data_IF_125589054879
#
_entry.id   IF_125589054879
#
_cell.length_a   1.000
_cell.length_b   1.000
_cell.length_c   1.000
_cell.angle_alpha   90.00
_cell.angle_beta   90.00
_cell.angle_gamma   90.00
#
_symmetry.space_group_name_H-M   'P 1'
#
loop_
_entity.id
_entity.type
_entity.pdbx_description
1 polymer ?
#
# COMPACT_ATOMS: atom_id res chain seq x y z
N UNK A 1 42.79 -25.55 -6.35
CA UNK A 1 41.28 -25.33 -5.73
C UNK A 1 40.87 -24.46 -5.84
N UNK A 2 39.72 -24.07 -7.00
CA UNK A 2 38.72 -23.00 -7.47
C UNK A 2 37.69 -23.54 -6.23
N UNK A 3 37.62 -22.23 -5.64
CA UNK A 3 36.37 -21.83 -4.48
C UNK A 3 35.60 -21.60 -5.70
N UNK A 4 34.11 -22.22 -5.70
CA UNK A 4 32.78 -21.99 -6.46
C UNK A 4 32.05 -21.21 -5.84
N UNK A 5 32.27 -19.62 -6.11
CA UNK A 5 31.40 -18.77 -5.37
C UNK A 5 30.15 -18.74 -6.34
N UNK A 6 29.48 -20.03 -6.17
CA UNK A 6 27.75 -19.64 -6.32
C UNK A 6 27.31 -18.89 -5.62
N UNK A 7 27.15 -17.38 -6.28
CA UNK A 7 26.03 -16.36 -5.81
C UNK A 7 24.59 -17.10 -5.76
N UNK A 8 24.57 -17.43 -4.39
CA UNK A 8 22.71 -17.39 -4.26
C UNK A 8 21.79 -16.76 -4.73
N UNK A 9 21.47 -16.57 -6.11
CA UNK A 9 20.34 -15.61 -6.37
C UNK A 9 19.26 -15.84 -5.29
N UNK A 10 18.90 -14.40 -4.44
CA UNK A 10 17.35 -15.01 -3.65
C UNK A 10 16.53 -15.70 -4.79
N UNK A 11 16.03 -16.49 -4.38
CA UNK A 11 15.06 -17.03 -5.43
C UNK A 11 13.40 -16.24 -5.17
N UNK A 12 12.76 -16.15 -6.28
CA UNK A 12 11.58 -14.73 -6.25
C UNK A 12 10.61 -15.72 -6.02
N UNK A 13 9.48 -15.56 -5.06
CA UNK A 13 8.88 -16.21 -4.70
C UNK A 13 7.98 -16.13 -6.17
N UNK A 14 7.02 -17.31 -6.73
CA UNK A 14 5.88 -17.70 -7.31
C UNK A 14 4.63 -17.31 -6.88
N UNK A 15 4.26 -16.91 -8.03
CA UNK A 15 2.82 -16.12 -8.08
C UNK A 15 1.45 -17.34 -7.51
N UNK A 16 0.44 -16.97 -6.77
CA UNK A 16 0.27 -18.27 -6.06
C UNK A 16 -0.88 -19.13 -6.96
N UNK A 17 -1.63 -20.25 -7.22
CA UNK A 17 -1.95 -20.62 -7.98
C UNK A 17 -3.63 -20.30 -7.99
N UNK A 18 -4.34 -19.94 -8.81
CA UNK A 18 -5.81 -19.98 -9.26
C UNK A 18 -6.25 -18.20 -9.16
N UNK A 19 -4.90 -17.33 -9.26
CA UNK A 19 -5.37 -16.25 -9.40
C UNK A 19 -6.00 -15.75 -9.82
N UNK A 20 -5.87 -16.20 -11.51
CA UNK A 20 -6.63 -15.67 -12.41
C UNK A 20 -8.30 -16.11 -12.45
N UNK A 21 -8.63 -17.19 -11.80
CA UNK A 21 -9.57 -17.37 -11.03
C UNK A 21 -10.19 -16.33 -10.09
N UNK A 22 -9.29 -16.16 -9.64
CA UNK A 22 -9.63 -15.48 -7.73
C UNK A 22 -9.88 -13.74 -8.23
N UNK A 23 -9.19 -13.00 -9.00
CA UNK A 23 -8.78 -11.64 -9.67
C UNK A 23 -10.01 -11.46 -11.15
N UNK A 24 -10.14 -12.99 -11.64
CA UNK A 24 -10.23 -12.09 -13.42
C UNK A 24 -9.20 -12.00 -13.65
N UNK A 25 -8.72 -12.45 -15.19
CA UNK A 25 -7.99 -12.78 -15.73
C UNK A 25 -7.19 -11.27 -16.53
N UNK A 26 -7.73 -9.86 -16.49
CA UNK A 26 -6.95 -8.85 -16.75
C UNK A 26 -6.40 -8.13 -15.21
N UNK A 27 -6.97 -8.32 -14.46
CA UNK A 27 -6.35 -7.80 -12.94
C UNK A 27 -5.03 -8.33 -12.31
N UNK A 28 -4.97 -10.04 -12.55
CA UNK A 28 -4.31 -10.65 -12.41
C UNK A 28 -2.97 -10.58 -13.72
N UNK A 29 -3.32 -10.64 -14.94
CA UNK A 29 -2.00 -10.35 -15.79
C UNK A 29 -1.29 -8.97 -15.27
N UNK A 30 -2.04 -7.92 -14.93
CA UNK A 30 -1.37 -6.79 -14.20
C UNK A 30 -0.88 -6.63 -13.15
N UNK A 31 -1.52 -7.64 -12.09
CA UNK A 31 -0.49 -8.36 -11.03
C UNK A 31 0.96 -8.89 -11.35
N UNK A 32 0.68 -9.74 -12.25
CA UNK A 32 1.73 -10.39 -12.45
C UNK A 32 2.67 -9.63 -13.59
N UNK A 33 2.51 -8.76 -14.30
CA UNK A 33 3.30 -7.72 -14.88
C UNK A 33 3.52 -6.71 -13.67
N UNK A 34 3.19 -6.39 -12.87
CA UNK A 34 3.81 -5.37 -11.59
C UNK A 34 4.69 -6.49 -11.26
N UNK A 35 4.69 -7.48 -10.43
CA UNK A 35 5.63 -8.31 -10.16
C UNK A 35 7.06 -8.51 -10.64
N UNK A 36 6.66 -8.92 -12.10
CA UNK A 36 7.93 -9.02 -13.22
C UNK A 36 8.56 -7.82 -13.10
N UNK A 37 8.03 -6.34 -13.25
CA UNK A 37 8.79 -4.94 -12.70
C UNK A 37 9.40 -5.16 -11.56
N UNK A 38 8.71 -5.37 -10.97
CA UNK A 38 9.77 -5.21 -9.32
C UNK A 38 10.58 -6.21 -9.08
N UNK A 39 10.53 -7.49 -10.01
CA UNK A 39 11.95 -8.37 -9.75
C UNK A 39 12.80 -7.80 -10.73
N UNK A 40 12.56 -7.25 -11.68
CA UNK A 40 13.57 -6.64 -12.99
C UNK A 40 13.84 -5.47 -11.90
N UNK A 41 13.94 -4.44 -11.86
CA UNK A 41 14.39 -3.26 -11.13
C UNK A 41 14.36 -2.96 -9.80
N UNK A 42 13.44 -3.71 -9.00
CA UNK A 42 12.94 -3.20 -7.71
C UNK A 42 14.78 -3.07 -6.83
N UNK A 43 15.29 -3.91 -6.94
CA UNK A 43 16.22 -3.13 -6.08
C UNK A 43 17.36 -2.65 -6.30
N UNK A 44 17.59 -2.71 -7.73
CA UNK A 44 18.60 -1.12 -8.60
C UNK A 44 18.07 -0.01 -8.53
N UNK A 45 16.28 -0.41 -8.20
CA UNK A 45 16.16 1.17 -7.75
C UNK A 45 15.59 2.04 -6.54
N UNK A 46 15.83 0.74 -5.18
CA UNK A 46 16.21 0.93 -4.04
C UNK A 46 14.93 0.75 -3.37
N UNK A 47 13.93 0.28 -4.19
CA UNK A 47 12.28 -0.41 -4.23
C UNK A 47 11.88 -0.94 -3.80
N UNK A 48 12.87 -2.49 -3.01
CA UNK A 48 12.74 -3.66 -2.33
C UNK A 48 13.88 -4.14 -2.24
N UNK A 49 14.64 -4.74 -1.07
CA UNK A 49 15.61 -5.22 -1.15
C UNK A 49 15.53 -7.09 -1.54
N UNK A 50 16.77 -7.35 -1.61
CA UNK A 50 16.85 -8.80 -2.22
C UNK A 50 15.71 -9.83 -1.52
N UNK A 51 15.95 -9.90 -0.79
CA UNK A 51 15.71 -10.86 0.69
C UNK A 51 13.87 -10.16 0.40
N UNK A 52 13.48 -9.32 0.00
CA UNK A 52 12.11 -9.05 0.09
C UNK A 52 11.22 -9.78 -1.57
N UNK A 53 12.38 -9.75 -2.28
CA UNK A 53 11.54 -10.78 -3.54
C UNK A 53 11.15 -12.41 -3.30
N UNK A 54 11.89 -12.52 -1.96
CA UNK A 54 11.73 -14.05 -1.80
C UNK A 54 10.20 -14.06 -1.18
N UNK A 55 9.69 -13.12 -0.72
CA UNK A 55 8.28 -12.81 -0.29
C UNK A 55 7.18 -11.82 -0.90
N UNK A 56 7.60 -11.51 -2.12
CA UNK A 56 7.05 -10.70 -3.11
C UNK A 56 5.57 -10.50 -3.34
N UNK A 57 4.89 -11.96 -3.58
CA UNK A 57 3.67 -11.96 -3.40
C UNK A 57 2.70 -12.46 -2.01
N UNK A 58 3.12 -13.09 -1.44
CA UNK A 58 2.65 -12.91 -0.06
C UNK A 58 2.35 -11.75 1.15
N UNK A 59 3.96 -11.07 1.21
CA UNK A 59 3.86 -10.08 2.04
C UNK A 59 4.04 -8.70 1.30
N UNK A 60 4.02 -8.64 0.09
CA UNK A 60 3.75 -7.20 -0.46
C UNK A 60 2.68 -7.19 -1.70
N UNK A 61 2.46 -7.79 -2.57
CA UNK A 61 1.54 -8.01 -3.43
C UNK A 61 -0.02 -7.91 -2.62
N UNK A 62 -0.15 -8.99 -2.16
CA UNK A 62 -1.53 -10.23 -1.52
C UNK A 62 -1.60 -9.12 -0.19
N UNK A 63 -1.21 -9.15 0.59
CA UNK A 63 -0.88 -8.40 1.75
C UNK A 63 -1.97 -6.79 1.58
N UNK A 64 -1.26 -6.49 0.52
CA UNK A 64 -1.59 -4.88 0.42
C UNK A 64 -3.45 -4.96 0.20
N UNK A 65 -4.18 -6.17 0.05
CA UNK A 65 -5.23 -6.37 0.05
C UNK A 65 -6.37 -6.53 1.22
N UNK A 66 -5.53 -6.27 2.43
CA UNK A 66 -6.18 -6.56 3.60
C UNK A 66 -6.49 -5.86 4.34
N UNK A 67 -6.53 -4.37 3.98
CA UNK A 67 -7.64 -3.16 3.40
C UNK A 67 -8.46 -3.36 2.66
N UNK A 68 -8.83 -3.90 1.40
CA UNK A 68 -9.66 -3.60 0.46
C UNK A 68 -11.31 -3.83 0.87
N UNK A 69 -11.38 -4.76 1.58
CA UNK A 69 -12.98 -4.84 2.36
C UNK A 69 -13.08 -3.34 3.05
N UNK A 70 -12.20 -2.48 3.52
CA UNK A 70 -12.59 -1.41 4.26
C UNK A 70 -12.90 -0.19 3.27
N UNK A 71 -12.68 -0.31 1.79
CA UNK A 71 -12.57 0.95 0.92
C UNK A 71 -14.27 0.75 0.26
N UNK A 72 -14.90 1.39 0.29
CA UNK A 72 -16.35 1.24 0.36
C UNK A 72 -15.83 1.93 -2.12
N UNK A 73 -17.21 1.38 -2.49
CA UNK A 73 -17.46 1.54 -4.12
C UNK A 73 -17.04 2.80 -4.42
N UNK A 74 -16.37 2.75 -5.46
CA UNK A 74 -16.12 4.59 -5.97
C UNK A 74 -15.71 5.62 -5.36
N UNK A 75 -14.79 4.59 -4.11
CA UNK A 75 -14.06 6.13 -3.23
C UNK A 75 -12.93 6.58 -3.99
N UNK A 76 -12.69 7.81 -3.31
CA UNK A 76 -11.51 8.33 -3.47
C UNK A 76 -10.53 7.90 -2.68
N UNK A 77 -9.02 7.46 -2.91
CA UNK A 77 -8.58 6.84 -1.80
C UNK A 77 -6.80 7.67 -2.30
N UNK A 78 -6.23 8.18 -0.81
CA UNK A 78 -5.12 8.64 -1.13
C UNK A 78 -3.64 7.80 -0.10
N UNK A 79 -2.99 7.39 -0.89
CA UNK A 79 -1.72 6.34 -0.27
C UNK A 79 -0.51 6.94 -0.29
N UNK A 80 -0.81 7.50 0.81
CA UNK A 80 0.77 8.15 1.84
C UNK A 80 1.86 7.50 1.67
N UNK A 81 2.86 8.02 1.44
CA UNK A 81 4.26 7.11 0.81
C UNK A 81 4.26 6.03 0.24
N UNK A 82 3.62 6.05 -1.17
CA UNK A 82 3.51 5.29 -1.87
C UNK A 82 4.82 3.77 -1.83
N UNK A 83 5.48 4.63 -2.50
CA UNK A 83 7.31 3.97 -1.96
C UNK A 83 7.32 3.08 -3.75
N UNK A 84 7.03 1.83 -3.49
CA UNK A 84 7.13 0.79 -4.45
C UNK A 84 5.90 0.74 -5.42
N UNK A 85 4.75 1.36 -4.61
CA UNK A 85 3.56 0.86 -5.39
C UNK A 85 2.48 0.61 -3.96
N UNK A 86 2.67 0.27 -2.89
CA UNK A 86 1.99 -0.49 -1.81
C UNK A 86 1.01 0.15 -1.30
N UNK A 87 0.00 0.22 -0.48
CA UNK A 87 -1.01 -0.53 -1.40
C UNK A 87 -1.46 -0.28 -2.58
N UNK A 88 -1.21 0.94 -3.04
CA UNK A 88 -1.88 1.77 -3.91
C UNK A 88 -2.44 1.39 -5.22
N UNK A 89 -1.07 0.62 -5.84
CA UNK A 89 -0.82 0.10 -6.87
C UNK A 89 -1.76 -1.36 -7.09
N UNK A 90 -1.51 -1.79 -6.20
CA UNK A 90 -2.48 -3.17 -6.19
C UNK A 90 -3.96 -3.18 -6.20
N UNK A 91 -4.01 -1.77 -5.32
CA UNK A 91 -5.84 -1.32 -5.28
C UNK A 91 -6.06 -1.38 -6.48
N UNK A 92 -5.30 -0.06 -7.05
CA UNK A 92 -5.90 0.34 -8.52
C UNK A 92 -6.25 -1.02 -9.59
N UNK A 93 -5.44 -1.91 -9.62
CA UNK A 93 -5.44 -3.00 -10.78
C UNK A 93 -6.22 -3.90 -10.11
N UNK A 94 -6.80 -4.14 -8.74
CA UNK A 94 -7.84 -5.19 -8.49
C UNK A 94 -8.70 -4.19 -8.17
N UNK A 95 -9.32 -2.98 -8.28
CA UNK A 95 -10.58 -2.03 -7.94
C UNK A 95 -10.50 -1.02 -9.01
N UNK A 96 -10.71 -1.21 -10.18
CA UNK A 96 -11.02 -0.46 -11.19
C UNK A 96 -11.84 1.06 -11.13
N UNK A 97 -12.88 0.98 -10.14
CA UNK A 97 -13.75 1.79 -9.65
C UNK A 97 -13.39 2.56 -9.00
N UNK A 98 -12.14 2.68 -8.46
CA UNK A 98 -11.39 3.66 -7.17
C UNK A 98 -10.93 4.62 -8.01
N UNK A 99 -10.61 5.93 -7.51
CA UNK A 99 -9.76 7.00 -7.71
C UNK A 99 -8.93 7.36 -6.91
N UNK A 100 -7.47 6.43 -7.73
CA UNK A 100 -6.36 6.72 -6.63
C UNK A 100 -5.39 8.04 -6.67
N UNK A 101 -4.83 8.35 -5.51
CA UNK A 101 -3.66 9.33 -5.42
C UNK A 101 -2.95 8.46 -5.09
N UNK A 102 -1.81 8.67 -5.81
CA UNK A 102 -0.31 7.97 -4.69
C UNK A 102 0.43 9.29 -4.22
N UNK A 103 1.13 9.35 -3.36
CA UNK A 103 1.62 10.66 -2.82
C UNK A 103 3.28 10.13 -2.30
N UNK A 104 3.77 10.72 -3.18
CA UNK A 104 5.22 10.24 -2.63
C UNK A 104 6.10 11.26 -2.66
N UNK A 105 7.57 11.39 -1.88
CA UNK A 105 8.43 12.51 -2.12
C UNK A 105 9.49 12.68 -3.03
N UNK A 106 10.07 11.14 -3.06
CA UNK A 106 11.20 10.84 -3.74
C UNK A 106 11.00 10.66 -5.51
N UNK A 107 11.56 11.60 -6.29
CA UNK A 107 11.45 11.83 -7.14
C UNK A 107 11.74 10.67 -8.16
N UNK A 108 12.87 9.79 -7.66
CA UNK A 108 12.97 8.43 -8.27
C UNK A 108 12.20 7.89 -8.23
N UNK A 109 10.87 7.44 -7.19
CA UNK A 109 9.65 6.67 -6.25
C UNK A 109 8.73 7.14 -7.59
N UNK A 110 8.60 8.55 -7.38
CA UNK A 110 7.59 8.99 -8.68
C UNK A 110 7.73 8.38 -9.67
N UNK A 111 8.99 8.60 -10.19
CA UNK A 111 9.17 8.35 -11.97
C UNK A 111 8.87 6.67 -12.08
N UNK A 112 9.01 5.90 -11.00
CA UNK A 112 8.86 4.65 -10.85
C UNK A 112 7.35 4.16 -10.95
N UNK A 113 6.81 5.13 -10.03
CA UNK A 113 5.06 5.01 -10.35
C UNK A 113 4.38 4.96 -11.20
N UNK A 114 5.18 6.71 -11.99
CA UNK A 114 4.66 7.00 -13.01
C UNK A 114 4.83 5.98 -14.40
N UNK A 115 6.01 5.25 -14.16
CA UNK A 115 6.26 4.13 -15.50
C UNK A 115 5.17 2.68 -15.07
N UNK A 116 4.62 2.67 -13.67
CA UNK A 116 4.13 1.59 -13.70
C UNK A 116 2.96 2.19 -13.84
N UNK A 117 2.21 3.40 -13.43
CA UNK A 117 0.83 3.54 -13.84
C UNK A 117 0.30 3.50 -15.67
N UNK A 118 1.85 4.15 -16.42
CA UNK A 118 1.60 3.81 -17.43
C UNK A 118 1.16 2.61 -18.53
N UNK A 119 2.36 1.99 -17.78
CA UNK A 119 2.98 0.29 -18.31
C UNK A 119 1.61 -0.41 -17.64
N UNK A 120 1.06 -0.38 -16.95
CA UNK A 120 -0.57 -1.45 -16.63
C UNK A 120 -1.45 -1.03 -16.78
N UNK A 121 -1.62 0.43 -17.91
CA UNK A 121 -2.88 0.78 -18.10
C UNK A 121 -3.59 1.25 -17.17
N UNK A 122 -3.68 2.14 -15.98
CA UNK A 122 -4.34 2.71 -15.02
C UNK A 122 -4.92 3.95 -14.92
N UNK A 123 -5.39 4.15 -15.46
CA UNK A 123 -5.70 6.12 -16.16
C UNK A 123 -6.97 6.56 -14.83
N UNK A 124 -7.28 5.99 -13.69
CA UNK A 124 -7.69 6.10 -12.39
C UNK A 124 -6.91 6.37 -11.44
N UNK A 125 -5.65 6.37 -11.88
CA UNK A 125 -4.52 6.64 -10.22
C UNK A 125 -3.96 7.92 -11.30
N UNK A 126 -3.36 8.73 -9.96
CA UNK A 126 -2.71 9.95 -10.10
C UNK A 126 -1.32 10.07 -9.16
N UNK A 127 -0.33 10.78 -9.29
CA UNK A 127 0.72 10.17 -9.03
C UNK A 127 1.39 11.90 -8.31
N UNK A 128 1.45 12.20 -7.05
CA UNK A 128 1.95 13.51 -6.54
C UNK A 128 3.13 13.43 -6.20
N UNK A 129 4.14 14.43 -6.45
CA UNK A 129 5.20 14.61 -6.28
C UNK A 129 5.48 15.29 -5.15
N UNK A 130 4.85 14.66 -3.48
CA UNK A 130 4.55 16.07 -2.54
C UNK A 130 4.76 15.47 -1.38
N UNK A 131 4.98 16.03 -0.34
CA UNK A 131 3.95 15.99 1.43
C UNK A 131 2.87 15.68 1.26
N UNK A 132 2.14 14.77 1.83
CA UNK A 132 0.43 14.53 2.52
C UNK A 132 0.59 16.30 2.65
N UNK A 133 1.20 16.72 3.83
CA UNK A 133 0.52 17.93 4.68
C UNK A 133 0.75 19.10 3.46
N UNK A 134 1.00 18.95 1.97
CA UNK A 134 1.20 20.02 1.23
C UNK A 134 -0.47 19.98 0.68
N UNK A 135 -0.43 18.97 0.58
CA UNK A 135 -2.04 18.55 0.05
C UNK A 135 -3.13 18.82 0.74
N UNK A 136 -3.20 18.94 1.87
CA UNK A 136 -3.87 19.53 3.16
C UNK A 136 -4.68 20.41 2.59
N UNK A 137 -5.95 20.77 2.38
CA UNK A 137 -7.23 21.69 2.15
C UNK A 137 -7.35 21.77 0.71
N UNK A 138 -6.39 20.87 0.04
CA UNK A 138 -6.29 21.30 -1.95
C UNK A 138 -7.41 20.04 -2.05
N UNK A 139 -7.26 18.74 -1.48
CA UNK A 139 -7.99 17.78 -1.91
C UNK A 139 -8.66 17.27 -0.74
N UNK A 140 -9.48 16.11 -1.11
CA UNK A 140 -10.51 14.99 0.20
C UNK A 140 -10.56 13.69 -0.43
N UNK A 141 -10.26 12.97 0.48
CA UNK A 141 -10.37 11.46 0.01
C UNK A 141 -11.63 10.57 1.32
N UNK A 142 -12.02 9.70 0.31
CA UNK A 142 -13.13 9.01 1.30
C UNK A 142 -12.37 7.77 2.19
N UNK A 143 -10.64 7.49 1.84
CA UNK A 143 -10.07 6.89 2.49
C UNK A 143 -8.30 7.23 1.96
N UNK A 144 -8.15 7.16 3.26
CA UNK A 144 -6.36 7.60 3.33
C UNK A 144 -5.62 6.20 3.65
N UNK A 145 -5.17 5.46 3.07
CA UNK A 145 -4.02 4.25 3.72
C UNK A 145 -2.40 4.97 3.23
N UNK A 146 -1.80 3.98 4.12
CA UNK A 146 -0.30 3.86 4.26
C UNK A 146 0.22 2.55 4.63
N UNK A 147 1.22 2.36 4.21
CA UNK A 147 1.86 1.05 4.39
C UNK A 147 3.65 1.19 4.70
N UNK A 148 3.80 0.90 5.70
CA UNK A 148 5.63 1.21 6.45
C UNK A 148 6.00 2.60 6.61
N UNK A 149 5.15 3.78 6.64
CA UNK A 149 5.53 5.05 5.99
C UNK A 149 5.81 5.80 7.65
N UNK A 150 5.02 5.45 8.61
CA UNK A 150 5.38 6.13 9.94
C UNK A 150 4.58 5.11 11.29
N UNK A 151 4.78 5.82 12.31
CA UNK A 151 3.40 4.99 13.65
C UNK A 151 2.75 5.79 13.55
N UNK A 152 1.43 5.48 14.09
CA UNK A 152 0.70 6.18 13.95
C UNK A 152 0.40 7.60 14.14
N UNK A 153 1.27 7.86 15.51
CA UNK A 153 1.20 8.93 15.91
C UNK A 153 1.86 10.38 14.87
N UNK A 154 2.78 9.48 14.72
CA UNK A 154 2.92 10.61 12.87
C UNK A 154 1.96 10.75 11.66
N UNK A 155 1.20 9.41 11.83
CA UNK A 155 0.42 9.48 10.62
C UNK A 155 -0.50 9.80 10.47
N UNK A 156 -1.17 10.10 11.78
CA UNK A 156 -2.97 10.42 11.97
C UNK A 156 -2.30 12.04 11.62
N UNK A 157 -1.48 12.81 12.05
CA UNK A 157 -1.40 14.73 11.55
C UNK A 157 -1.80 14.47 10.04
N UNK A 158 -1.08 13.20 9.47
CA UNK A 158 -0.90 13.54 8.07
C UNK A 158 -2.25 13.24 7.18
N UNK A 159 -2.85 12.06 7.70
CA UNK A 159 -3.97 11.61 7.33
C UNK A 159 -5.06 12.49 7.12
N UNK A 160 -5.67 13.11 8.55
CA UNK A 160 -6.72 13.37 8.87
C UNK A 160 -6.94 14.71 8.22
N UNK A 161 -6.31 14.97 7.47
CA UNK A 161 -6.69 16.62 7.32
C UNK A 161 -6.58 16.57 5.58
N UNK A 162 -6.54 15.14 5.18
CA UNK A 162 -6.64 14.43 3.83
C UNK A 162 -8.21 13.84 3.72
N UNK A 163 -8.69 13.79 4.93
CA UNK A 163 -9.95 12.73 4.54
C UNK A 163 -11.23 13.78 4.42
N UNK A 164 -12.38 13.21 3.99
CA UNK A 164 -13.61 13.95 4.13
C UNK A 164 -14.37 13.83 5.61
N UNK A 165 -15.17 14.40 5.50
CA UNK A 165 -16.40 14.19 6.58
C UNK A 165 -16.61 12.83 6.26
N UNK A 166 -16.64 11.95 7.79
CA UNK A 166 -16.37 10.40 7.71
C UNK A 166 -16.36 9.36 7.19
N UNK A 167 -14.80 10.09 6.51
CA UNK A 167 -13.89 9.12 5.68
C UNK A 167 -13.04 8.42 6.70
N UNK A 168 -12.04 7.93 6.25
CA UNK A 168 -11.64 6.62 7.03
C UNK A 168 -10.40 6.81 6.93
N UNK A 169 -9.01 6.82 7.98
CA UNK A 169 -7.64 6.31 7.82
C UNK A 169 -7.72 4.61 8.21
N UNK A 170 -7.04 3.71 6.69
CA UNK A 170 -7.08 2.52 6.39
C UNK A 170 -5.31 1.74 6.62
N UNK A 171 -5.23 1.65 7.58
CA UNK A 171 -3.53 1.42 7.43
C UNK A 171 -3.25 -0.06 7.63
N UNK A 172 -2.39 -0.56 7.31
CA UNK A 172 -1.10 -1.74 7.29
C UNK A 172 -0.52 -1.69 8.12
N UNK A 173 -0.34 -2.42 9.03
CA UNK A 173 0.67 -2.37 10.31
C UNK A 173 1.36 -3.72 10.91
N UNK A 174 1.82 -3.47 11.26
CA UNK A 174 2.69 -4.35 12.17
C UNK A 174 2.53 -5.18 13.58
N UNK A 175 3.15 -5.84 14.19
CA UNK A 175 3.42 -6.56 15.26
C UNK A 175 2.68 -5.74 16.29
N UNK A 176 2.82 -3.97 16.17
CA UNK A 176 3.01 -3.34 17.15
C UNK A 176 2.22 -2.06 17.20
N UNK A 177 0.70 -2.70 16.05
CA UNK A 177 -0.33 -2.06 16.15
C UNK A 177 -0.98 -1.30 17.85
N UNK A 178 -0.94 -2.27 18.26
CA UNK A 178 -1.77 -1.60 19.61
C UNK A 178 -0.79 -0.73 20.49
N UNK A 179 0.19 -0.49 20.41
CA UNK A 179 1.06 -0.19 20.96
C UNK A 179 1.69 1.24 20.43
N UNK A 180 1.30 1.15 19.05
CA UNK A 180 1.30 2.36 18.63
C UNK A 180 -0.65 3.30 18.22
N UNK A 181 -1.34 2.13 18.45
CA UNK A 181 -2.30 3.06 18.69
C UNK A 181 -2.49 3.80 20.73
N UNK A 182 -1.84 3.27 21.38
CA UNK A 182 -1.45 3.90 22.95
C UNK A 182 -0.63 5.39 22.52
N UNK A 183 0.41 4.90 21.65
CA UNK A 183 1.00 5.94 21.77
C UNK A 183 0.69 7.17 20.93
N UNK A 184 -0.30 7.03 20.05
CA UNK A 184 -1.30 7.91 19.10
C UNK A 184 -2.38 8.43 19.90
N UNK A 185 -2.78 8.27 21.53
CA UNK A 185 -3.48 8.58 22.24
C UNK A 185 -3.91 10.56 22.28
N UNK A 186 -2.67 10.99 22.13
CA UNK A 186 -2.76 12.30 22.17
C UNK A 186 -3.21 12.82 20.83
N UNK A 187 -3.11 12.38 19.44
CA UNK A 187 -3.34 12.85 18.30
C UNK A 187 -4.94 12.34 18.06
N UNK A 188 -5.46 11.07 18.26
CA UNK A 188 -6.60 10.71 18.10
C UNK A 188 -7.63 11.84 19.43
N UNK A 189 -6.97 11.97 20.40
CA UNK A 189 -8.14 12.89 20.94
C UNK A 189 -7.64 14.29 20.12
N UNK A 190 -6.66 14.42 19.64
CA UNK A 190 -6.87 16.42 18.77
C UNK A 190 -7.41 16.42 17.65
N UNK A 191 -7.68 15.24 16.96
CA UNK A 191 -8.10 15.13 15.71
C UNK A 191 -9.58 14.41 15.70
N UNK A 192 -10.22 14.65 17.02
CA UNK A 192 -11.13 14.00 17.20
C UNK A 192 -11.89 12.74 16.80
N UNK A 193 -11.04 11.67 16.47
CA UNK A 193 -10.91 10.15 16.08
C UNK A 193 -12.26 9.76 17.09
N UNK A 194 -13.33 9.52 16.49
CA UNK A 194 -14.31 8.29 16.68
C UNK A 194 -14.01 7.14 17.52
N UNK A 195 -13.38 6.39 16.48
CA UNK A 195 -13.18 5.40 16.78
C UNK A 195 -11.64 4.80 16.39
N UNK A 196 -10.84 4.10 16.71
CA UNK A 196 -9.49 3.72 16.10
C UNK A 196 -9.99 1.91 16.27
N UNK A 197 -9.73 0.66 15.53
CA UNK A 197 -9.80 -0.69 15.85
C UNK A 197 -8.90 -0.82 14.62
N UNK A 198 -8.33 -2.47 15.61
CA UNK A 198 -7.62 -3.42 14.77
C UNK A 198 -7.99 -4.51 14.25
N UNK A 199 -7.71 -4.78 13.20
CA UNK A 199 -8.19 -6.27 12.27
C UNK A 199 -7.27 -6.90 11.64
N UNK A 200 -7.08 -8.55 12.11
CA UNK A 200 -6.58 -9.11 11.82
C UNK A 200 -7.49 -9.71 10.89
N UNK A 201 -6.26 -10.19 9.31
CA UNK A 201 -7.04 -10.27 8.06
C UNK A 201 -6.39 -11.79 7.73
N UNK A 202 -6.53 -12.65 6.92
CA UNK A 202 -5.65 -13.16 6.08
C UNK A 202 -6.33 -12.81 5.03
N UNK A 203 -5.69 -12.73 3.81
CA UNK A 203 -5.65 -12.52 2.79
C UNK A 203 -5.41 -13.84 1.90
N UNK A 204 -6.43 -13.85 0.39
CA UNK A 204 -5.89 -15.13 -0.13
C UNK A 204 -5.02 -15.27 -0.87
N UNK A 205 -4.43 -16.30 -0.69
CA UNK A 205 -2.89 -17.02 -1.17
C UNK A 205 -1.82 -16.60 -0.19
N UNK A 206 -2.38 -16.30 1.05
CA UNK A 206 -1.15 -16.09 2.01
C UNK A 206 -1.69 -16.72 3.27
N UNK A 207 -0.70 -17.35 3.93
CA UNK A 207 -0.89 -17.96 5.26
C UNK A 207 -0.54 -17.57 6.37
N UNK A 208 -0.27 -15.86 6.07
CA UNK A 208 0.11 -14.58 7.63
C UNK A 208 -1.18 -14.00 7.56
N UNK A 209 -1.90 -13.96 8.85
CA UNK A 209 -2.71 -12.58 9.21
C UNK A 209 -1.99 -10.73 8.98
N UNK A 210 -2.61 -10.36 8.33
CA UNK A 210 -2.54 -9.18 8.39
C UNK A 210 -2.91 -7.72 9.52
N UNK A 211 -2.42 -7.12 9.93
CA UNK A 211 -3.28 -5.97 10.84
C UNK A 211 -3.58 -4.67 10.31
N UNK A 212 -4.53 -4.05 10.26
CA UNK A 212 -5.38 -3.21 9.62
C UNK A 212 -5.87 -2.39 10.99
N UNK A 213 -5.45 -1.33 10.74
CA UNK A 213 -5.96 0.01 11.81
C UNK A 213 -6.76 0.66 11.04
N UNK A 214 -7.49 0.41 11.85
CA UNK A 214 -9.07 1.71 10.85
C UNK A 214 -9.44 2.61 12.10
N UNK A 215 -9.19 4.00 11.45
CA UNK A 215 -9.46 5.00 12.40
C UNK A 215 -10.72 6.13 11.68
N UNK A 216 -11.82 6.56 12.13
CA UNK A 216 -12.47 7.12 11.24
C UNK A 216 -13.01 9.00 11.83
N UNK A 217 -12.70 9.34 10.45
CA UNK A 217 -13.25 10.98 11.06
C UNK A 217 -14.81 11.11 11.23
N UNK A 218 -14.55 12.21 12.31
CA UNK A 218 -15.91 13.25 12.73
C UNK A 218 -16.66 13.48 11.49
#
# INVERSE_FOLDING_TARGET
>A
MSADLTHNQPSVEAPPSGGASHFGEPAWAKLCSFATMLEDEGDMRGLLGPRELERLWSRHLLNSLAIEPDIPASASVADIGSGAGFPGIILAIVRSDLSICLIETMDRRVQWLEEVVKKLDLPHVQVFNMRAEELAGQAHFDVVTARAVAPLKKLIPWAFPLLKPAGALVALKGARAEIEIDEARKMIRKFSINSVTIHERSVWGTDEATRVVKAYAV
#
